data_IF_313957019414
#
_entry.id   IF_313957019414
#
_cell.length_a   1.000
_cell.length_b   1.000
_cell.length_c   1.000
_cell.angle_alpha   90.00
_cell.angle_beta   90.00
_cell.angle_gamma   90.00
#
_symmetry.space_group_name_H-M   'P 1'
#
loop_
_entity.id
_entity.type
_entity.pdbx_description
1 polymer ?
#
# COMPACT_ATOMS: atom_id res chain seq x y z
N UNK A 1 24.46 -27.21 -27.11
CA UNK A 1 23.91 -27.24 -25.63
C UNK A 1 24.46 -26.06 -24.86
N UNK A 2 25.96 -25.67 -25.53
CA UNK A 2 26.76 -24.48 -24.22
C UNK A 2 25.81 -23.00 -24.17
N UNK A 3 24.64 -22.57 -25.46
CA UNK A 3 23.89 -22.02 -25.16
C UNK A 3 22.53 -21.36 -24.21
N UNK A 4 22.25 -23.08 -23.94
CA UNK A 4 21.16 -23.17 -23.31
C UNK A 4 21.64 -23.00 -21.30
N UNK A 5 22.96 -23.38 -21.35
CA UNK A 5 23.42 -23.17 -18.99
C UNK A 5 23.17 -21.84 -19.04
N UNK A 6 23.77 -20.86 -20.29
CA UNK A 6 24.07 -19.89 -19.92
C UNK A 6 22.49 -18.84 -20.05
N UNK A 7 21.74 -19.27 -20.67
CA UNK A 7 20.46 -18.65 -20.62
C UNK A 7 19.73 -19.01 -19.06
N UNK A 8 19.98 -20.65 -18.48
CA UNK A 8 20.01 -20.63 -17.51
C UNK A 8 20.63 -20.21 -16.00
N UNK A 9 21.46 -19.91 -16.24
CA UNK A 9 22.63 -19.24 -15.24
C UNK A 9 21.96 -17.62 -15.18
N UNK A 10 21.92 -17.05 -16.42
CA UNK A 10 21.25 -15.37 -15.78
C UNK A 10 20.12 -15.83 -15.48
N UNK A 11 19.07 -16.24 -15.34
CA UNK A 11 17.62 -16.55 -15.13
C UNK A 11 17.54 -16.64 -13.89
N UNK A 12 18.92 -17.84 -12.88
CA UNK A 12 18.88 -18.50 -11.92
C UNK A 12 19.20 -16.65 -10.71
N UNK A 13 20.22 -15.95 -11.33
CA UNK A 13 20.79 -15.25 -10.72
C UNK A 13 19.31 -14.21 -10.39
N UNK A 14 18.40 -13.89 -11.13
CA UNK A 14 17.50 -13.43 -11.08
C UNK A 14 16.22 -13.79 -9.75
N UNK A 15 16.66 -14.63 -9.66
CA UNK A 15 15.67 -15.44 -8.07
C UNK A 15 16.04 -15.42 -6.60
N UNK A 16 17.67 -14.53 -6.47
CA UNK A 16 17.82 -14.33 -5.42
C UNK A 16 17.78 -12.53 -4.39
N UNK A 17 17.56 -12.61 -5.32
CA UNK A 17 17.23 -10.86 -4.87
C UNK A 17 15.32 -10.69 -4.57
N UNK A 18 14.95 -10.34 -3.33
CA UNK A 18 13.67 -9.83 -2.91
C UNK A 18 13.39 -9.00 -4.27
N UNK A 19 12.11 -9.36 -5.02
CA UNK A 19 11.42 -9.14 -6.16
C UNK A 19 10.50 -7.59 -5.84
N UNK A 20 9.99 -6.74 -6.23
CA UNK A 20 9.31 -5.62 -5.45
C UNK A 20 8.13 -5.90 -6.19
N UNK A 21 6.65 -6.36 -5.03
CA UNK A 21 5.84 -6.65 -5.50
C UNK A 21 5.06 -4.90 -5.65
N UNK A 22 4.18 -4.80 -6.73
CA UNK A 22 3.49 -3.91 -6.72
C UNK A 22 1.86 -4.36 -6.46
N UNK A 23 1.39 -3.32 -5.35
CA UNK A 23 -0.17 -3.45 -5.24
C UNK A 23 -0.83 -2.51 -5.10
N UNK A 24 -2.04 -2.50 -5.94
CA UNK A 24 -2.88 -1.09 -6.14
C UNK A 24 -4.16 -1.25 -4.88
N UNK A 25 -4.05 -0.31 -4.33
CA UNK A 25 -5.31 -0.05 -3.16
C UNK A 25 -6.24 0.80 -3.64
N UNK A 26 -7.37 0.39 -3.31
CA UNK A 26 -8.98 1.33 -3.93
C UNK A 26 -9.58 1.39 -2.42
N UNK A 27 -9.91 2.74 -2.26
CA UNK A 27 -11.16 2.55 -1.38
C UNK A 27 -11.94 3.65 -1.97
N UNK A 28 -12.90 3.50 -1.64
CA UNK A 28 -14.61 4.12 -2.61
C UNK A 28 -15.03 4.24 -0.91
N UNK A 29 -15.29 5.72 -0.79
CA UNK A 29 -16.06 6.51 0.04
C UNK A 29 -17.49 5.94 0.08
N UNK A 30 -17.92 5.26 1.21
CA UNK A 30 -19.20 4.99 1.84
C UNK A 30 -19.37 6.31 3.00
N UNK A 31 -18.64 6.88 3.67
CA UNK A 31 -19.29 7.68 4.52
C UNK A 31 -18.78 8.43 4.93
N UNK A 32 -18.79 9.59 5.34
CA UNK A 32 -17.88 10.97 5.84
C UNK A 32 -18.44 11.23 6.86
N UNK A 33 -18.14 11.02 8.40
CA UNK A 33 -18.39 10.85 9.53
C UNK A 33 -17.53 12.76 10.27
N UNK A 34 -18.62 13.76 10.23
CA UNK A 34 -18.55 14.55 10.69
C UNK A 34 -18.94 14.91 12.15
N UNK A 35 -17.93 14.47 12.96
CA UNK A 35 -18.27 14.78 14.83
C UNK A 35 -18.64 16.31 14.97
N UNK A 36 -19.33 16.86 14.46
CA UNK A 36 -19.94 18.00 14.72
C UNK A 36 -19.32 19.79 14.38
N UNK A 37 -18.28 19.41 13.62
CA UNK A 37 -17.56 19.89 12.92
C UNK A 37 -17.74 20.54 11.27
N UNK A 38 -18.09 21.61 11.07
CA UNK A 38 -18.42 21.81 9.84
C UNK A 38 -16.92 21.51 8.39
N UNK A 39 -17.28 20.62 7.80
CA UNK A 39 -15.92 20.21 5.94
C UNK A 39 -15.18 21.83 6.19
N UNK A 40 -15.47 22.82 6.44
CA UNK A 40 -14.49 24.17 5.84
C UNK A 40 -13.54 24.32 6.04
N UNK A 41 -12.50 23.38 6.55
CA UNK A 41 -11.10 23.67 6.59
C UNK A 41 -10.40 22.34 5.75
N UNK A 42 -11.22 21.47 4.58
CA UNK A 42 -11.00 20.85 4.11
C UNK A 42 -10.75 21.83 2.08
N UNK A 43 -9.26 21.84 1.96
CA UNK A 43 -9.13 22.76 0.93
C UNK A 43 -9.89 20.92 -0.21
N UNK A 44 -9.80 20.19 0.08
CA UNK A 44 -10.86 19.49 -0.85
C UNK A 44 -11.33 18.13 0.13
N UNK A 45 -12.46 18.27 0.60
CA UNK A 45 -13.28 17.44 1.12
C UNK A 45 -13.66 15.99 0.65
N UNK A 46 -13.41 15.10 1.57
CA UNK A 46 -13.82 13.42 0.71
C UNK A 46 -15.28 13.76 0.03
N UNK A 47 -15.21 13.02 -1.01
CA UNK A 47 -16.77 13.02 -1.18
C UNK A 47 -17.25 11.70 -1.37
N UNK A 48 -18.40 10.89 -0.60
CA UNK A 48 -19.25 10.09 -0.71
C UNK A 48 -19.60 9.69 -2.06
N UNK A 49 -19.19 8.23 -2.29
CA UNK A 49 -19.27 7.55 -3.52
C UNK A 49 -17.50 7.59 -4.51
N UNK A 50 -17.00 9.02 -4.42
CA UNK A 50 -15.54 9.05 -4.67
C UNK A 50 -14.28 8.13 -4.74
N UNK A 51 -13.69 7.09 -5.41
CA UNK A 51 -12.65 6.47 -5.65
C UNK A 51 -11.74 7.02 -5.47
N UNK A 52 -10.63 6.51 -4.61
CA UNK A 52 -9.40 6.38 -4.73
C UNK A 52 -8.24 5.76 -4.91
N UNK A 53 -7.28 6.02 -4.95
CA UNK A 53 -6.00 4.74 -5.52
C UNK A 53 -4.88 5.25 -4.78
N UNK A 54 -4.00 4.28 -4.30
CA UNK A 54 -2.72 4.15 -4.36
C UNK A 54 -2.00 2.93 -4.93
N UNK A 55 -0.71 3.19 -5.33
CA UNK A 55 -0.14 2.41 -5.80
C UNK A 55 0.48 2.34 -4.68
N UNK A 56 1.42 1.31 -4.20
CA UNK A 56 2.25 0.76 -3.50
C UNK A 56 3.55 -0.31 -3.87
N UNK A 57 4.44 0.17 -3.60
CA UNK A 57 5.75 -1.11 -4.04
C UNK A 57 6.13 -1.27 -2.68
N UNK A 58 6.34 -2.86 -2.31
CA UNK A 58 7.42 -3.72 -1.21
C UNK A 58 8.03 -4.67 -1.53
N UNK A 59 8.16 -5.04 -0.90
CA UNK A 59 9.73 -6.56 -1.04
C UNK A 59 8.39 -7.60 -0.57
N UNK A 60 8.91 -8.71 -1.63
CA UNK A 60 7.79 -9.88 -1.43
C UNK A 60 8.35 -10.99 -0.57
N UNK A 61 9.70 -10.30 0.21
CA UNK A 61 9.76 -11.24 1.50
C UNK A 61 8.71 -11.22 2.93
N UNK A 62 7.67 -10.09 2.23
CA UNK A 62 6.40 -10.13 3.25
C UNK A 62 5.70 -11.47 2.69
N UNK A 63 5.58 -12.09 1.72
CA UNK A 63 4.46 -13.11 1.32
C UNK A 63 5.38 -13.91 1.80
N UNK A 64 6.14 -14.63 2.08
CA UNK A 64 6.91 -15.85 2.57
C UNK A 64 6.15 -16.61 4.19
N UNK A 65 4.84 -15.56 4.39
CA UNK A 65 4.18 -16.59 5.55
C UNK A 65 3.32 -15.82 5.61
N UNK A 66 2.01 -16.37 6.27
CA UNK A 66 0.89 -15.53 6.94
C UNK A 66 1.05 -15.06 8.06
N UNK A 67 0.20 -14.06 8.46
CA UNK A 67 0.04 -13.12 9.50
C UNK A 67 -1.02 -12.24 9.01
N UNK A 68 -1.08 -11.05 10.64
CA UNK A 68 -1.58 -10.06 10.49
C UNK A 68 -0.56 -8.81 10.96
N UNK A 69 -1.04 -7.94 10.30
CA UNK A 69 -0.57 -6.50 10.57
C UNK A 69 1.55 -6.58 10.59
N UNK A 70 1.57 -7.22 9.28
CA UNK A 70 3.03 -7.20 9.33
C UNK A 70 4.03 -6.37 8.74
N UNK A 71 5.45 -5.88 8.99
CA UNK A 71 5.70 -4.77 8.68
C UNK A 71 6.42 -4.68 7.27
N UNK A 72 5.86 -4.48 6.07
CA UNK A 72 6.09 -4.06 5.00
C UNK A 72 7.07 -2.71 4.83
N UNK A 73 8.22 -2.77 4.08
CA UNK A 73 9.20 -1.49 3.43
C UNK A 73 8.51 -1.24 2.39
N UNK A 74 8.24 0.17 2.09
CA UNK A 74 7.69 0.43 1.29
C UNK A 74 8.75 0.97 0.23
N UNK A 75 8.99 0.70 -1.00
CA UNK A 75 10.10 1.06 -1.82
C UNK A 75 9.61 2.10 -2.76
N UNK A 76 8.64 2.16 -2.74
CA UNK A 76 7.30 3.63 -4.02
C UNK A 76 6.02 3.31 -3.37
N UNK A 77 5.66 4.78 -3.66
CA UNK A 77 4.67 5.06 -2.87
C UNK A 77 3.83 6.13 -4.26
N UNK A 78 2.56 6.24 -4.60
CA UNK A 78 2.00 7.26 -5.02
C UNK A 78 0.60 7.06 -5.31
N UNK A 79 -0.26 8.31 -4.52
CA UNK A 79 -1.46 8.09 -4.01
C UNK A 79 -1.88 9.54 -4.18
N UNK A 80 -3.35 9.33 -5.24
CA UNK A 80 -3.84 10.79 -4.99
C UNK A 80 -5.29 11.20 -4.88
N UNK A 81 -5.78 11.81 -4.09
CA UNK A 81 -7.13 12.19 -2.99
C UNK A 81 -7.62 13.63 -3.58
N UNK A 82 -7.72 13.97 -4.15
CA UNK A 82 -8.41 15.23 -5.10
C UNK A 82 -7.37 15.62 -5.41
N UNK A 83 -7.01 16.59 -5.32
CA UNK A 83 -6.00 17.45 -5.40
C UNK A 83 -4.64 17.30 -5.26
N UNK A 84 -4.07 16.76 -3.52
CA UNK A 84 -3.50 16.34 -2.86
C UNK A 84 -2.96 15.08 -3.57
N UNK A 85 -1.38 15.16 -3.77
CA UNK A 85 -0.70 13.73 -4.60
C UNK A 85 0.44 13.15 -3.65
N UNK A 86 0.49 12.36 -3.17
CA UNK A 86 1.48 11.94 -2.07
C UNK A 86 2.17 10.89 -3.10
N UNK A 87 3.86 11.13 -3.10
CA UNK A 87 4.59 10.19 -3.99
C UNK A 87 6.36 11.22 -3.43
N UNK A 88 6.63 9.96 -3.13
CA UNK A 88 8.20 10.33 -2.41
C UNK A 88 9.18 10.36 -3.25
N UNK A 89 8.72 10.24 -4.80
CA UNK A 89 9.74 10.27 -5.62
C UNK A 89 9.63 11.42 -6.55
N UNK A 90 8.56 12.75 -6.34
CA UNK A 90 8.35 13.89 -6.91
C UNK A 90 9.44 14.58 -6.27
N UNK A 91 10.14 15.73 -6.81
CA UNK A 91 10.73 16.66 -6.37
C UNK A 91 9.81 17.62 -4.87
N UNK A 92 10.65 17.53 -3.72
CA UNK A 92 9.56 18.55 -2.93
C UNK A 92 9.00 19.67 -3.19
N UNK A 93 9.22 20.59 -4.14
CA UNK A 93 8.40 21.80 -4.63
C UNK A 93 7.60 21.47 -5.14
N UNK A 94 6.91 19.87 -5.70
CA UNK A 94 6.26 19.24 -5.99
C UNK A 94 5.19 18.34 -5.34
N UNK A 95 5.68 18.20 -4.15
CA UNK A 95 5.19 17.77 -2.73
C UNK A 95 4.59 18.20 -1.70
N UNK A 96 3.30 18.86 -2.20
CA UNK A 96 2.77 20.28 -1.27
C UNK A 96 1.86 19.61 -0.15
N UNK A 97 2.05 18.24 0.04
CA UNK A 97 1.42 17.40 1.11
C UNK A 97 2.17 16.07 1.55
N UNK A 98 3.53 15.66 0.64
CA UNK A 98 4.11 14.56 1.15
C UNK A 98 5.20 14.50 2.36
N UNK A 99 4.91 14.62 3.81
CA UNK A 99 5.74 14.20 4.98
C UNK A 99 6.43 12.81 4.91
N UNK A 100 5.69 12.29 4.61
CA UNK A 100 6.31 10.23 5.56
C UNK A 100 5.04 9.57 5.10
N UNK A 101 5.09 8.55 6.10
CA UNK A 101 4.12 7.39 6.09
C UNK A 101 3.95 7.34 7.63
N UNK A 102 3.19 6.69 8.37
CA UNK A 102 2.38 6.47 9.60
C UNK A 102 2.72 4.51 9.38
N UNK A 103 3.64 4.18 10.09
CA UNK A 103 4.07 2.62 10.07
C UNK A 103 3.03 2.20 11.48
N UNK A 104 3.43 0.26 10.99
CA UNK A 104 1.79 -0.45 11.29
C UNK A 104 2.56 -0.05 12.77
N UNK A 105 1.54 0.37 13.63
CA UNK A 105 1.14 -0.06 15.22
C UNK A 105 1.31 -1.37 15.61
N UNK A 106 1.85 -2.15 16.23
CA UNK A 106 1.23 -3.46 16.78
C UNK A 106 0.43 -3.61 17.61
N UNK A 107 -0.76 -4.52 17.02
CA UNK A 107 -1.96 -4.36 18.56
C UNK A 107 -2.68 -3.69 18.50
N UNK A 108 -4.29 -3.85 19.40
CA UNK A 108 -4.90 -3.08 19.97
C UNK A 108 -4.44 -1.79 20.73
N UNK A 109 -3.35 -1.55 20.99
CA UNK A 109 -2.94 -0.12 21.86
C UNK A 109 -2.01 0.60 21.15
N UNK A 110 -2.56 1.89 21.11
CA UNK A 110 -1.14 3.05 21.13
C UNK A 110 0.44 2.47 21.00
N UNK A 111 1.19 2.94 19.51
CA UNK A 111 2.06 2.32 19.81
C UNK A 111 3.02 3.17 20.42
N UNK A 112 3.88 2.27 21.69
CA UNK A 112 4.86 2.66 22.61
C UNK A 112 5.60 3.96 22.17
N UNK A 113 5.93 4.51 22.95
CA UNK A 113 6.76 5.73 22.53
C UNK A 113 8.18 5.69 21.62
N UNK A 114 8.54 3.88 22.34
CA UNK A 114 9.65 3.25 21.74
C UNK A 114 9.24 2.75 20.12
N UNK A 115 8.06 2.16 19.88
CA UNK A 115 7.58 2.12 18.45
C UNK A 115 7.29 3.33 17.82
N UNK A 116 6.88 4.39 18.58
CA UNK A 116 6.70 5.61 17.21
C UNK A 116 8.29 6.12 16.71
N UNK A 117 9.38 5.97 17.24
CA UNK A 117 10.77 5.80 16.99
C UNK A 117 10.87 4.93 15.63
N UNK A 118 10.33 3.75 15.31
CA UNK A 118 10.50 2.90 14.65
C UNK A 118 9.79 2.51 13.55
N UNK A 119 8.19 3.03 14.09
CA UNK A 119 7.42 2.14 13.38
C UNK A 119 6.62 3.19 13.52
N UNK A 120 6.54 4.65 14.08
CA UNK A 120 5.40 5.74 14.07
C UNK A 120 5.03 6.38 13.22
N UNK A 121 5.08 7.90 13.13
CA UNK A 121 5.50 9.03 12.01
C UNK A 121 6.52 9.30 11.40
N UNK A 122 6.70 9.02 9.90
CA UNK A 122 7.88 8.85 9.31
C UNK A 122 8.81 7.90 9.35
N UNK A 123 8.06 7.12 9.26
CA UNK A 123 8.52 4.98 9.24
C UNK A 123 8.96 5.19 7.84
N UNK A 124 9.69 4.52 7.12
CA UNK A 124 9.33 3.89 5.64
C UNK A 124 8.69 2.23 6.02
N UNK A 125 8.23 2.24 6.29
CA UNK A 125 6.71 0.83 6.65
C UNK A 125 5.47 0.98 6.57
N UNK A 126 4.98 0.32 6.31
CA UNK A 126 2.93 0.05 6.29
C UNK A 126 2.83 -1.30 7.00
N UNK A 127 1.70 -1.59 7.72
CA UNK A 127 1.03 -2.98 7.73
C UNK A 127 0.54 -4.09 6.90
N UNK A 128 0.46 -5.14 6.98
CA UNK A 128 0.07 -5.97 5.80
C UNK A 128 -0.27 -7.25 6.52
N UNK A 129 -1.57 -7.39 6.11
CA UNK A 129 -2.12 -8.65 6.52
C UNK A 129 -1.79 -9.59 5.59
N UNK A 130 -1.14 -10.87 5.08
CA UNK A 130 -0.68 -12.08 4.43
C UNK A 130 -1.59 -13.31 4.97
N UNK A 131 -2.29 -13.76 3.54
CA UNK A 131 -3.15 -15.17 4.09
C UNK A 131 -3.32 -15.28 2.56
N UNK A 132 -2.41 -17.12 2.40
CA UNK A 132 -2.09 -17.75 1.28
C UNK A 132 -1.25 -16.99 0.11
N UNK A 133 -0.07 -16.28 0.68
CA UNK A 133 0.86 -15.43 0.50
C UNK A 133 0.02 -14.24 -0.70
N UNK A 134 -0.31 -14.12 -0.49
CA UNK A 134 -1.48 -12.64 -1.06
C UNK A 134 -1.66 -11.70 0.07
N UNK A 135 -1.24 -10.50 -0.44
CA UNK A 135 -1.81 -9.48 0.71
C UNK A 135 -3.06 -8.90 0.73
N UNK A 136 -4.03 -8.74 1.61
CA UNK A 136 -5.32 -8.94 1.63
C UNK A 136 -5.73 -7.25 2.32
N UNK A 137 -5.07 -7.32 3.60
CA UNK A 137 -5.32 -5.91 3.94
C UNK A 137 -4.14 -5.14 4.03
N UNK A 138 -3.78 -3.58 4.30
CA UNK A 138 -2.67 -2.67 4.41
C UNK A 138 -3.21 -1.71 5.32
N UNK A 139 -2.46 -1.92 6.14
CA UNK A 139 -2.54 -0.81 8.00
C UNK A 139 -1.69 0.37 7.78
N UNK A 140 -1.99 1.34 8.31
CA UNK A 140 -1.02 2.69 8.51
C UNK A 140 -1.88 3.24 7.32
N UNK A 141 -0.70 4.77 7.68
CA UNK A 141 -0.89 5.64 5.64
C UNK A 141 0.18 6.18 5.48
N UNK A 142 -0.14 7.41 4.55
CA UNK A 142 0.30 8.46 4.58
C UNK A 142 0.55 10.06 5.03
N UNK A 143 0.77 10.84 5.23
CA UNK A 143 0.66 12.30 5.75
C UNK A 143 1.39 13.08 5.22
N UNK A 144 1.00 14.71 5.17
CA UNK A 144 1.55 15.31 4.71
C UNK A 144 2.35 16.38 5.90
N UNK A 145 2.57 18.10 5.67
CA UNK A 145 2.95 18.75 6.23
C UNK A 145 2.42 19.47 7.26
N UNK A 146 2.53 18.94 8.93
CA UNK A 146 2.11 19.17 10.07
C UNK A 146 0.91 17.88 10.44
N UNK A 147 1.58 16.70 9.43
CA UNK A 147 0.18 15.84 9.39
C UNK A 147 -1.38 16.21 8.85
N UNK A 148 -0.95 16.77 7.86
CA UNK A 148 -2.38 17.67 7.31
C UNK A 148 -2.00 17.98 5.43
N UNK A 149 -2.61 17.31 4.82
CA UNK A 149 -3.50 16.08 4.82
C UNK A 149 -3.16 15.21 4.90
N UNK A 150 -3.61 13.97 5.45
CA UNK A 150 -3.40 12.70 5.50
C UNK A 150 -4.28 11.37 5.20
N UNK A 151 -4.12 10.31 4.96
CA UNK A 151 -5.01 8.96 4.87
C UNK A 151 -4.26 7.86 5.30
N UNK A 152 -5.20 7.17 6.96
CA UNK A 152 -4.82 5.63 7.04
C UNK A 152 -5.65 4.97 6.00
N UNK A 153 -4.90 3.92 5.52
CA UNK A 153 -5.99 2.65 4.92
C UNK A 153 -6.55 1.86 6.02
N UNK A 154 -6.22 1.19 7.15
CA UNK A 154 -6.77 0.34 7.87
C UNK A 154 -5.94 1.25 9.37
N UNK A 155 -6.50 1.50 10.42
CA UNK A 155 -6.18 2.05 11.69
C UNK A 155 -5.49 0.50 12.66
N UNK A 156 -4.56 0.76 13.15
CA UNK A 156 -4.40 -0.01 14.26
C UNK A 156 -4.09 0.14 15.44
N UNK A 157 -4.11 1.34 15.87
CA UNK A 157 -4.56 2.25 17.07
C UNK A 157 -4.28 3.67 17.32
N UNK A 158 -4.59 4.01 18.68
CA UNK A 158 -4.71 5.74 18.68
C UNK A 158 -3.65 6.64 18.23
N UNK A 159 -3.11 6.89 17.29
CA UNK A 159 -2.32 7.94 16.83
C UNK A 159 -2.08 9.08 17.53
N UNK A 160 -1.41 9.10 18.90
CA UNK A 160 -1.83 10.40 19.79
C UNK A 160 -3.71 11.08 19.97
N UNK A 161 -3.62 11.91 21.27
CA UNK A 161 -4.41 12.42 21.55
C UNK A 161 -4.88 13.92 21.16
N UNK A 162 -3.94 14.17 19.95
CA UNK A 162 -4.83 15.43 19.43
C UNK A 162 -5.28 14.87 17.73
N UNK A 163 -7.05 14.63 17.93
CA UNK A 163 -7.93 14.70 16.85
C UNK A 163 -7.51 15.38 15.57
N UNK A 164 -6.83 14.69 14.53
CA UNK A 164 -7.09 15.00 13.32
C UNK A 164 -7.06 13.79 12.26
N UNK A 165 -8.05 14.14 11.16
CA UNK A 165 -8.82 13.10 10.35
C UNK A 165 -8.40 11.81 9.97
N UNK A 166 -9.50 10.81 9.81
CA UNK A 166 -8.84 9.58 9.79
C UNK A 166 -9.64 8.92 8.22
N UNK A 167 -9.18 8.24 7.14
CA UNK A 167 -9.39 7.33 6.18
C UNK A 167 -9.58 5.91 6.42
N UNK A 168 -10.85 5.02 6.93
CA UNK A 168 -10.26 3.74 7.44
C UNK A 168 -11.28 2.82 6.65
N UNK A 169 -11.00 1.47 6.13
CA UNK A 169 -12.16 0.72 5.40
C UNK A 169 -13.28 0.60 6.68
N UNK A 170 -14.27 0.04 5.37
CA UNK A 170 -15.59 -0.45 6.55
C UNK A 170 -15.38 -1.88 7.42
N UNK A 171 -15.71 -2.17 8.14
CA UNK A 171 -16.14 -3.21 8.73
C UNK A 171 -15.73 -2.97 10.65
N UNK A 172 -14.96 -2.05 10.67
CA UNK A 172 -14.18 -1.83 12.51
C UNK A 172 -14.63 -0.77 12.72
N UNK A 173 -15.33 -0.60 14.33
CA UNK A 173 -16.13 0.21 15.14
C UNK A 173 -15.03 1.13 15.33
N UNK A 174 -15.51 2.54 14.78
CA UNK A 174 -14.58 3.79 15.22
C UNK A 174 -14.73 4.22 16.72
N UNK A 175 -13.52 4.18 17.47
CA UNK A 175 -13.79 5.42 18.23
C UNK A 175 -14.09 6.28 18.35
N UNK A 176 -15.06 6.17 19.70
CA UNK A 176 -16.01 7.43 19.34
C UNK A 176 -15.55 9.00 19.76
N UNK A 177 -13.87 9.14 19.37
CA UNK A 177 -13.25 10.29 19.58
C UNK A 177 -12.38 11.19 18.85
N UNK A 178 -13.16 10.63 17.97
CA UNK A 178 -12.55 11.14 16.20
C UNK A 178 -13.06 12.54 15.71
N UNK A 179 -12.77 13.71 15.04
CA UNK A 179 -13.20 14.86 14.45
C UNK A 179 -14.08 14.45 13.15
N UNK A 180 -13.17 14.48 12.44
CA UNK A 180 -13.45 14.00 11.21
C UNK A 180 -12.64 12.34 10.39
N UNK A 181 -13.60 11.72 9.99
CA UNK A 181 -13.25 10.29 9.68
C UNK A 181 -14.02 9.56 8.43
N UNK A 182 -13.22 9.35 7.46
CA UNK A 182 -13.80 9.32 5.87
C UNK A 182 -13.84 7.09 5.89
N UNK A 183 -15.05 6.67 5.86
CA UNK A 183 -14.72 5.48 6.05
C UNK A 183 -15.49 4.98 4.54
N UNK A 184 -14.58 3.97 4.13
CA UNK A 184 -14.92 3.13 2.58
C UNK A 184 -14.90 1.91 2.09
N UNK A 185 -15.19 1.01 1.68
CA UNK A 185 -14.78 -0.21 1.30
C UNK A 185 -13.27 -0.19 0.89
N UNK A 186 -12.13 -0.87 1.51
CA UNK A 186 -10.87 -0.66 1.12
C UNK A 186 -10.66 -1.86 0.17
N UNK A 187 -10.22 -2.51 -0.91
CA UNK A 187 -9.80 -3.71 -1.69
C UNK A 187 -7.85 -3.28 -1.58
N UNK A 188 -7.43 -4.37 -2.14
CA UNK A 188 -5.76 -4.61 -1.99
C UNK A 188 -5.73 -5.66 -3.52
N UNK A 189 -5.11 -4.99 -4.08
CA UNK A 189 -5.09 -6.09 -5.44
C UNK A 189 -3.50 -6.81 -5.68
N UNK A 190 -2.73 -7.48 -6.00
CA UNK A 190 -1.51 -7.39 -6.35
C UNK A 190 -1.41 -6.88 -7.88
N UNK A 191 -0.73 -6.37 -8.28
CA UNK A 191 -0.78 -6.20 -9.58
C UNK A 191 1.02 -7.06 -10.46
N UNK A 192 -0.20 -7.09 -11.78
CA UNK A 192 1.07 -8.41 -12.24
C UNK A 192 2.20 -7.30 -13.00
N UNK A 193 3.34 -8.23 -12.70
CA UNK A 193 4.36 -7.70 -12.81
C UNK A 193 4.77 -7.87 -14.56
N UNK A 194 5.23 -6.75 -15.07
CA UNK A 194 4.97 -7.17 -16.78
C UNK A 194 6.20 -7.85 -16.72
N UNK A 195 7.27 -8.54 -16.06
CA UNK A 195 8.09 -9.79 -16.48
C UNK A 195 7.74 -11.26 -16.39
N UNK A 196 6.28 -11.27 -15.50
CA UNK A 196 5.43 -12.34 -15.31
C UNK A 196 4.58 -12.42 -16.68
N UNK A 197 3.75 -11.24 -17.68
CA UNK A 197 3.27 -11.36 -18.37
C UNK A 197 4.51 -12.15 -19.17
N UNK A 198 5.59 -11.00 -19.98
CA UNK A 198 6.49 -11.05 -20.34
C UNK A 198 6.76 -12.77 -20.42
N UNK A 199 7.25 -13.62 -19.37
CA UNK A 199 7.61 -14.94 -19.21
C UNK A 199 6.58 -16.27 -19.69
N UNK A 200 5.15 -15.98 -19.41
CA UNK A 200 4.02 -16.23 -19.91
C UNK A 200 3.72 -16.58 -21.65
N UNK A 201 4.17 -15.18 -22.24
CA UNK A 201 3.83 -14.95 -23.60
C UNK A 201 5.71 -16.08 -24.18
N UNK A 202 6.34 -15.90 -23.31
CA UNK A 202 7.56 -16.67 -24.20
C UNK A 202 7.37 -18.22 -24.17
N UNK A 203 6.98 -18.75 -22.68
CA UNK A 203 6.28 -20.43 -22.51
C UNK A 203 5.27 -20.35 -23.77
N UNK A 204 4.20 -19.70 -23.81
CA UNK A 204 3.66 -20.13 -25.04
C UNK A 204 4.32 -19.77 -26.37
N UNK A 205 5.02 -18.76 -26.55
CA UNK A 205 5.80 -19.16 -27.82
C UNK A 205 6.49 -20.33 -27.93
N UNK A 206 7.62 -21.06 -27.03
CA UNK A 206 8.44 -21.89 -26.86
C UNK A 206 7.51 -22.93 -27.24
N UNK A 207 6.42 -23.30 -26.54
CA UNK A 207 5.39 -24.56 -26.78
C UNK A 207 4.63 -24.98 -28.14
N UNK A 208 4.17 -23.08 -29.13
CA UNK A 208 3.96 -23.48 -30.29
C UNK A 208 4.92 -24.05 -31.14
N UNK A 209 6.17 -23.21 -30.56
CA UNK A 209 7.31 -24.09 -31.80
C UNK A 209 8.13 -25.49 -31.77
N UNK A 210 7.54 -25.75 -30.62
CA UNK A 210 7.72 -27.62 -29.76
C UNK A 210 6.55 -28.70 -30.70
N UNK A 211 5.66 -27.83 -30.96
CA UNK A 211 4.78 -28.21 -31.62
C UNK A 211 4.41 -28.26 -33.42
N UNK A 212 4.98 -27.54 -33.95
CA UNK A 212 5.29 -27.32 -35.11
C UNK A 212 6.55 -28.21 -35.49
N UNK A 213 6.97 -28.18 -34.82
CA UNK A 213 8.44 -29.63 -35.04
C UNK A 213 8.40 -30.58 -34.91
N UNK A 214 7.35 -31.03 -34.00
CA UNK A 214 6.39 -32.73 -34.04
C UNK A 214 6.00 -33.17 -35.09
N UNK A 215 5.38 -32.45 -36.09
CA UNK A 215 4.50 -32.38 -37.50
C UNK A 215 5.46 -32.38 -38.68
N UNK A 216 7.04 -32.31 -38.65
CA UNK A 216 7.65 -32.73 -39.28
C UNK A 216 8.11 -33.81 -39.04
#
# INVERSE_FOLDING_TARGET
MKYVLAVCLCLIQFCASATPINLQVKMVVDNVLLNGQPPETFTSPPVIGSTYFANIVIDDGILGSDGGNKPGKVLGFHAKVGDSVWDPSLPQSFLTDFAGFRGPCYGPMVCTPAEWDVWGLGSEYLGFDVVGGEVTRVYGGVFGQLDDPFIDFLSTGRFGSNAWYQWQGVGEPLPSYWLVGVQGNLSVAQVPEPATALLLAAGFMALQLSRCRRRV
#
